data_IF_614607513238
#
_entry.id   IF_614607513238
#
_cell.length_a   1.000
_cell.length_b   1.000
_cell.length_c   1.000
_cell.angle_alpha   90.00
_cell.angle_beta   90.00
_cell.angle_gamma   90.00
#
_symmetry.space_group_name_H-M   'P 1'
#
loop_
_entity.id
_entity.type
_entity.pdbx_description
1 polymer ?
#
# COMPACT_ATOMS: atom_id res chain seq x y z
N UNK A 1 0.93 28.48 -59.71
CA UNK A 1 2.35 28.44 -58.88
C UNK A 1 1.46 28.98 -57.30
N UNK A 2 1.40 28.17 -56.31
CA UNK A 2 0.86 27.58 -55.21
C UNK A 2 2.02 28.16 -53.69
N UNK A 3 2.55 29.42 -53.26
CA UNK A 3 3.66 29.10 -52.41
C UNK A 3 3.36 28.03 -51.43
N UNK A 4 4.48 27.24 -51.30
CA UNK A 4 3.99 26.00 -49.82
C UNK A 4 4.72 27.15 -48.97
N UNK A 5 3.93 27.81 -47.82
CA UNK A 5 4.09 28.26 -46.36
C UNK A 5 5.01 27.07 -45.53
N UNK A 6 6.26 27.61 -45.39
CA UNK A 6 7.09 26.98 -44.80
C UNK A 6 6.44 26.92 -43.14
N UNK A 7 5.99 26.26 -42.72
CA UNK A 7 5.70 26.48 -41.70
C UNK A 7 6.66 25.40 -40.73
N UNK A 8 7.59 26.57 -40.45
CA UNK A 8 8.31 26.33 -39.42
C UNK A 8 7.64 26.90 -37.69
N UNK A 9 7.51 26.05 -37.06
CA UNK A 9 7.61 26.59 -35.88
C UNK A 9 8.25 27.91 -34.98
N UNK A 10 7.45 28.93 -34.49
CA UNK A 10 7.98 30.08 -33.57
C UNK A 10 9.07 29.52 -32.89
N UNK A 11 10.14 29.33 -32.91
CA UNK A 11 11.36 29.22 -31.82
C UNK A 11 11.55 30.43 -31.11
N UNK A 12 10.30 30.17 -29.95
CA UNK A 12 10.32 31.28 -28.67
C UNK A 12 11.71 32.02 -28.55
N UNK A 13 11.61 33.09 -28.81
CA UNK A 13 13.22 33.62 -28.36
C UNK A 13 13.29 33.61 -26.37
N UNK A 14 14.72 33.92 -26.38
CA UNK A 14 15.11 33.71 -25.02
C UNK A 14 14.43 33.94 -23.82
N UNK A 15 14.04 35.84 -23.72
CA UNK A 15 13.11 36.17 -23.00
C UNK A 15 12.12 35.50 -22.03
N UNK A 16 11.66 34.07 -22.70
CA UNK A 16 10.75 33.82 -22.42
C UNK A 16 10.90 32.86 -21.09
N UNK A 17 11.65 32.81 -20.99
CA UNK A 17 12.40 31.29 -20.13
C UNK A 17 12.12 31.45 -18.69
N UNK A 18 11.21 32.29 -18.01
CA UNK A 18 10.73 32.31 -16.36
C UNK A 18 9.92 31.93 -16.14
N UNK A 19 8.91 32.18 -17.03
CA UNK A 19 6.81 32.03 -16.90
C UNK A 19 7.14 30.32 -17.26
N UNK A 20 6.47 29.77 -16.34
CA UNK A 20 5.76 28.26 -16.20
C UNK A 20 4.62 28.91 -17.76
N UNK A 21 4.62 28.96 -18.95
CA UNK A 21 3.73 29.07 -19.99
C UNK A 21 2.72 27.74 -20.08
N UNK A 22 2.18 27.69 -19.20
CA UNK A 22 1.11 26.57 -19.25
C UNK A 22 0.25 26.27 -20.05
N UNK A 23 0.43 25.64 -21.54
CA UNK A 23 0.01 25.19 -22.47
C UNK A 23 -1.44 25.06 -22.44
N UNK A 24 -2.57 25.47 -23.52
CA UNK A 24 -3.58 24.99 -22.85
C UNK A 24 -4.08 23.75 -23.02
N UNK A 25 -4.78 22.89 -22.61
CA UNK A 25 -4.82 21.48 -22.98
C UNK A 25 -5.33 21.54 -23.82
N UNK A 26 -4.93 20.38 -24.90
CA UNK A 26 -5.67 19.98 -26.44
C UNK A 26 -6.86 20.01 -26.24
N UNK A 27 -7.51 19.58 -25.40
CA UNK A 27 -8.88 19.86 -25.52
C UNK A 27 -9.86 20.64 -25.16
N UNK A 28 -8.93 22.01 -24.92
CA UNK A 28 -9.56 23.42 -25.32
C UNK A 28 -9.78 23.91 -26.22
N UNK A 29 -8.79 23.02 -27.66
CA UNK A 29 -8.92 23.78 -28.76
C UNK A 29 -9.44 22.72 -29.83
N UNK A 30 -10.24 23.15 -30.58
CA UNK A 30 -11.08 21.98 -31.47
C UNK A 30 -10.04 21.60 -32.55
N UNK A 31 -9.19 22.73 -33.20
CA UNK A 31 -8.35 22.29 -34.28
C UNK A 31 -7.51 21.06 -33.68
N UNK A 32 -6.97 21.54 -32.55
CA UNK A 32 -5.47 20.57 -32.05
C UNK A 32 -6.03 19.23 -31.49
N UNK A 33 -6.95 19.78 -31.09
CA UNK A 33 -7.90 18.20 -30.31
C UNK A 33 -8.01 17.26 -32.10
N UNK A 34 -9.21 17.96 -33.02
CA UNK A 34 -9.10 16.99 -34.26
C UNK A 34 -7.98 16.30 -34.93
N UNK A 35 -6.62 17.14 -34.93
CA UNK A 35 -5.41 16.94 -35.05
C UNK A 35 -4.81 15.91 -34.22
N UNK A 36 -5.10 15.66 -32.91
CA UNK A 36 -4.61 14.99 -31.94
C UNK A 36 -5.06 14.10 -31.98
N UNK A 37 -6.88 13.59 -32.44
CA UNK A 37 -7.25 12.48 -33.12
C UNK A 37 -6.82 11.62 -34.12
N UNK A 38 -6.60 12.45 -35.34
CA UNK A 38 -5.84 11.57 -36.31
C UNK A 38 -4.83 11.37 -36.18
N UNK A 39 -3.75 11.80 -35.25
CA UNK A 39 -2.57 11.27 -34.60
C UNK A 39 -2.41 10.38 -33.87
N UNK A 40 -3.92 10.41 -33.10
CA UNK A 40 -4.03 9.06 -32.17
C UNK A 40 -4.44 8.32 -32.88
N UNK A 41 -5.09 8.16 -33.86
CA UNK A 41 -5.74 6.89 -34.91
C UNK A 41 -4.28 6.26 -35.49
N UNK A 42 -3.23 7.01 -36.05
CA UNK A 42 -2.59 6.42 -36.78
C UNK A 42 -1.29 5.71 -35.83
N UNK A 43 -1.09 6.31 -34.27
CA UNK A 43 -0.33 5.71 -32.94
C UNK A 43 -0.74 4.45 -32.80
N UNK A 44 -2.30 4.42 -32.63
CA UNK A 44 -2.96 3.34 -31.81
C UNK A 44 -3.13 2.13 -33.22
N UNK A 45 -2.93 2.30 -34.18
CA UNK A 45 -2.75 1.08 -35.44
C UNK A 45 -1.39 0.71 -35.62
N UNK A 46 -0.72 1.40 -34.80
CA UNK A 46 1.12 0.67 -34.68
C UNK A 46 1.54 -0.35 -33.73
N UNK A 47 2.72 -1.31 -34.33
CA UNK A 47 3.11 -2.47 -33.45
C UNK A 47 3.85 -1.69 -32.25
N UNK A 48 4.35 -0.67 -33.15
CA UNK A 48 5.38 0.29 -32.07
C UNK A 48 5.22 0.72 -30.94
N UNK A 49 3.62 0.84 -30.35
CA UNK A 49 3.27 1.68 -29.04
C UNK A 49 3.21 0.51 -28.39
N UNK A 50 3.55 0.64 -26.79
CA UNK A 50 3.05 -0.22 -25.96
C UNK A 50 1.45 -0.86 -25.99
N UNK A 51 1.43 -2.13 -25.82
CA UNK A 51 -0.51 -3.21 -26.03
C UNK A 51 -1.07 -2.17 -25.80
N UNK A 52 -0.52 -1.16 -24.38
CA UNK A 52 -2.27 -0.72 -23.73
C UNK A 52 -2.71 0.68 -24.91
N UNK A 53 -1.56 1.00 -25.58
CA UNK A 53 -2.65 2.12 -26.97
C UNK A 53 -2.39 1.47 -28.04
N UNK A 54 -2.38 0.17 -28.15
CA UNK A 54 -2.86 -0.47 -29.64
C UNK A 54 -4.35 -0.55 -29.61
N UNK A 55 -5.02 -0.02 -30.21
CA UNK A 55 -6.45 -0.15 -31.10
C UNK A 55 -6.69 0.57 -30.13
N UNK A 56 -6.33 1.51 -29.11
CA UNK A 56 -7.23 2.60 -27.88
C UNK A 56 -7.04 3.71 -28.06
N UNK A 57 -7.21 4.14 -29.18
CA UNK A 57 -7.62 5.97 -29.87
C UNK A 57 -7.64 6.98 -28.48
N UNK A 58 -8.69 6.80 -27.75
CA UNK A 58 -8.50 7.39 -26.38
C UNK A 58 -7.42 7.50 -25.49
N UNK A 59 -6.62 6.15 -25.40
CA UNK A 59 -5.71 6.34 -24.30
C UNK A 59 -4.79 7.34 -25.01
N UNK A 60 -4.26 7.47 -26.70
CA UNK A 60 -2.89 7.58 -27.49
C UNK A 60 -3.43 9.24 -27.61
N UNK A 61 -5.00 9.44 -27.46
CA UNK A 61 -5.21 11.28 -27.21
C UNK A 61 -4.66 12.05 -25.52
N UNK A 62 -4.94 10.79 -24.67
CA UNK A 62 -4.66 11.16 -23.15
C UNK A 62 -3.08 11.49 -23.15
N UNK A 63 -2.66 10.63 -23.69
CA UNK A 63 -0.73 10.61 -24.05
C UNK A 63 -0.24 11.89 -24.89
N UNK A 64 -1.02 11.71 -25.71
CA UNK A 64 -0.15 13.36 -26.74
C UNK A 64 -0.92 14.36 -25.97
N UNK A 65 -1.70 14.49 -25.06
CA UNK A 65 -1.98 15.83 -24.17
C UNK A 65 -1.26 15.96 -23.04
N UNK A 66 -1.05 14.59 -22.33
CA UNK A 66 0.40 14.64 -21.65
C UNK A 66 1.79 15.30 -21.91
N UNK A 67 1.93 14.48 -23.32
CA UNK A 67 3.53 14.63 -23.90
C UNK A 67 3.26 16.77 -24.43
N UNK A 68 2.62 17.14 -24.94
CA UNK A 68 1.92 18.58 -25.42
C UNK A 68 2.52 19.35 -24.02
N UNK A 69 2.12 18.94 -22.33
CA UNK A 69 2.21 19.92 -21.74
C UNK A 69 3.22 19.86 -20.82
N UNK A 70 3.76 18.32 -21.11
CA UNK A 70 5.40 18.11 -20.12
C UNK A 70 6.34 18.30 -21.12
N UNK A 71 6.10 18.52 -22.16
CA UNK A 71 7.13 19.21 -23.34
C UNK A 71 8.30 17.70 -24.11
N UNK A 72 7.45 16.84 -24.06
CA UNK A 72 8.22 15.26 -24.36
C UNK A 72 7.53 14.72 -25.78
N UNK A 73 8.68 14.35 -26.59
CA UNK A 73 7.88 13.45 -27.50
C UNK A 73 7.15 12.77 -27.04
N UNK A 74 5.71 12.92 -28.15
CA UNK A 74 4.60 12.31 -28.03
C UNK A 74 5.18 10.38 -27.62
N UNK A 75 5.98 9.74 -28.69
CA UNK A 75 6.43 8.57 -28.45
C UNK A 75 7.05 8.02 -27.52
N UNK A 76 8.32 8.86 -26.99
CA UNK A 76 8.92 8.61 -25.85
C UNK A 76 8.18 8.70 -24.68
N UNK A 77 7.30 9.63 -24.70
CA UNK A 77 5.73 9.75 -23.52
C UNK A 77 5.42 7.96 -23.62
N UNK A 78 4.89 7.80 -24.93
CA UNK A 78 3.80 6.41 -24.85
C UNK A 78 4.91 5.22 -24.26
N UNK A 79 6.07 5.23 -24.82
CA UNK A 79 7.22 3.88 -24.02
C UNK A 79 7.05 4.39 -22.85
N UNK A 80 7.20 5.41 -22.08
CA UNK A 80 7.30 5.36 -20.56
C UNK A 80 6.15 5.70 -19.69
N UNK A 81 4.92 5.60 -20.29
CA UNK A 81 3.62 5.57 -19.73
C UNK A 81 3.06 4.11 -19.80
N UNK A 82 2.66 4.27 -18.29
CA UNK A 82 1.92 2.98 -18.02
C UNK A 82 0.71 3.22 -17.65
N UNK A 83 -0.66 2.75 -17.68
CA UNK A 83 -2.23 2.12 -17.32
C UNK A 83 -2.10 1.67 -15.83
N UNK A 84 -1.53 2.18 -14.91
CA UNK A 84 -1.58 0.51 -13.77
C UNK A 84 -2.96 1.44 -12.92
N UNK A 85 -3.84 0.06 -12.72
CA UNK A 85 -5.17 0.42 -11.92
C UNK A 85 -6.28 1.73 -12.48
N UNK A 86 -6.23 1.86 -14.00
CA UNK A 86 -6.52 3.11 -14.52
C UNK A 86 -6.19 4.07 -14.67
N UNK A 87 -5.20 4.29 -13.56
CA UNK A 87 -4.41 6.02 -13.70
C UNK A 87 -3.28 5.46 -14.48
N UNK A 88 -2.97 6.94 -15.02
CA UNK A 88 -1.92 6.94 -15.92
C UNK A 88 -0.40 6.94 -14.73
N UNK A 89 0.51 6.31 -14.63
CA UNK A 89 1.95 6.40 -14.54
C UNK A 89 2.93 6.51 -15.27
N UNK A 90 4.17 7.32 -15.01
CA UNK A 90 5.23 7.62 -15.85
C UNK A 90 6.38 6.52 -14.99
N UNK A 91 7.19 5.91 -16.09
CA UNK A 91 8.28 5.36 -15.31
C UNK A 91 9.26 6.36 -14.50
N UNK A 92 9.83 5.70 -13.46
CA UNK A 92 10.82 6.53 -12.59
C UNK A 92 12.04 7.29 -13.21
N UNK A 93 12.48 7.07 -14.16
CA UNK A 93 13.39 7.43 -15.01
C UNK A 93 13.29 8.47 -16.38
N UNK A 94 11.38 8.76 -16.43
CA UNK A 94 11.24 9.50 -17.56
C UNK A 94 10.78 10.57 -15.94
N UNK A 95 10.15 10.68 -15.24
CA UNK A 95 10.26 12.05 -13.92
C UNK A 95 11.63 12.41 -13.64
N UNK A 96 12.56 11.91 -13.31
CA UNK A 96 14.41 12.40 -13.18
C UNK A 96 14.39 13.23 -14.79
N UNK A 97 13.97 12.49 -15.65
CA UNK A 97 14.08 13.21 -17.30
C UNK A 97 13.94 15.21 -17.38
N UNK A 98 12.13 14.91 -16.94
CA UNK A 98 11.49 15.61 -16.55
C UNK A 98 11.54 17.17 -15.53
N UNK A 99 12.29 16.24 -14.30
CA UNK A 99 12.50 17.17 -13.28
C UNK A 99 13.92 18.08 -14.16
N UNK A 100 15.07 17.34 -14.66
CA UNK A 100 15.84 18.52 -14.72
C UNK A 100 15.80 18.86 -16.68
N UNK A 101 14.84 18.43 -17.04
CA UNK A 101 14.16 19.41 -18.63
C UNK A 101 13.44 20.18 -18.42
N UNK A 102 12.99 20.88 -16.81
CA UNK A 102 12.93 22.21 -16.52
C UNK A 102 13.89 23.05 -16.63
N UNK A 103 15.60 22.86 -16.87
CA UNK A 103 16.35 23.71 -16.83
C UNK A 103 16.33 24.60 -15.54
N UNK A 104 15.46 24.22 -14.24
CA UNK A 104 15.84 24.94 -12.84
C UNK A 104 17.11 24.27 -12.43
N UNK A 105 17.41 23.27 -12.46
CA UNK A 105 18.22 22.04 -11.37
C UNK A 105 19.74 21.63 -11.87
N UNK A 106 20.48 21.44 -11.57
CA UNK A 106 21.47 20.74 -12.06
C UNK A 106 20.62 18.86 -12.13
N UNK A 107 21.42 18.23 -12.87
CA UNK A 107 21.18 16.71 -12.79
C UNK A 107 20.98 16.31 -11.37
N UNK A 108 20.06 15.40 -11.23
CA UNK A 108 19.84 15.05 -9.83
C UNK A 108 20.94 14.18 -9.40
N UNK A 109 20.89 13.87 -7.86
CA UNK A 109 22.07 13.54 -7.61
C UNK A 109 21.62 12.93 -6.41
N UNK A 110 22.43 11.99 -5.71
CA UNK A 110 21.48 10.85 -4.49
C UNK A 110 22.59 10.63 -3.80
N UNK A 111 22.48 11.14 -2.26
CA UNK A 111 22.97 10.70 -0.84
C UNK A 111 22.43 9.27 -0.42
N UNK A 112 23.18 8.36 0.08
CA UNK A 112 22.69 6.79 0.36
C UNK A 112 23.23 7.54 1.75
N UNK A 113 22.76 6.80 2.55
CA UNK A 113 22.89 6.62 4.48
C UNK A 113 22.63 5.57 4.92
N UNK A 114 23.58 4.82 5.79
CA UNK A 114 23.34 3.57 6.11
C UNK A 114 23.45 2.40 5.51
N UNK A 115 23.59 1.25 6.21
CA UNK A 115 23.70 -0.05 5.35
C UNK A 115 22.84 -1.40 6.11
N UNK A 116 22.26 -1.96 5.30
CA UNK A 116 21.37 -3.48 5.59
C UNK A 116 21.61 -3.65 4.59
N UNK A 117 20.31 -4.72 5.07
CA UNK A 117 20.33 -5.51 3.97
C UNK A 117 18.82 -5.90 3.92
N UNK A 118 18.29 -6.33 2.82
CA UNK A 118 16.70 -6.89 2.53
C UNK A 118 16.44 -8.50 2.72
N UNK A 119 15.43 -9.02 3.07
CA UNK A 119 14.80 -10.10 3.37
C UNK A 119 15.62 -11.12 2.50
N UNK A 120 15.84 -10.75 1.50
CA UNK A 120 16.23 -12.06 0.23
C UNK A 120 17.97 -11.44 0.24
N UNK A 121 18.25 -10.64 1.47
CA UNK A 121 19.61 -10.62 1.62
C UNK A 121 20.44 -9.76 0.50
N UNK A 122 19.93 -9.04 -0.01
CA UNK A 122 20.90 -8.06 -0.57
C UNK A 122 21.04 -6.09 -0.19
N UNK A 123 22.23 -6.13 -0.13
CA UNK A 123 22.72 -5.28 0.55
C UNK A 123 21.96 -3.83 -0.09
N UNK A 124 21.40 -2.81 0.69
CA UNK A 124 21.12 -1.68 1.14
C UNK A 124 21.33 -0.40 1.35
N UNK A 125 21.00 0.69 1.36
CA UNK A 125 20.66 1.73 2.08
C UNK A 125 19.66 1.48 3.49
N UNK A 126 19.82 2.80 3.87
CA UNK A 126 18.96 2.70 4.99
C UNK A 126 18.18 4.23 4.85
N UNK A 127 19.15 4.80 3.91
CA UNK A 127 18.10 6.00 3.49
C UNK A 127 18.88 6.55 2.29
N UNK A 128 18.39 7.31 1.75
CA UNK A 128 18.09 7.78 0.67
C UNK A 128 17.40 9.48 0.23
N UNK A 129 18.21 10.11 -0.24
CA UNK A 129 17.98 11.80 -0.35
C UNK A 129 18.43 12.40 -1.56
N UNK A 130 17.60 12.76 -2.70
CA UNK A 130 17.61 13.45 -3.76
C UNK A 130 17.84 14.92 -3.74
N UNK A 131 18.73 15.52 -4.76
CA UNK A 131 19.64 16.95 -4.27
C UNK A 131 19.49 16.89 -5.33
N UNK A 132 19.33 18.38 -5.70
CA UNK A 132 20.31 18.97 -7.27
C UNK A 132 20.58 20.88 -6.49
N UNK A 133 21.52 21.27 -7.72
CA UNK A 133 21.73 22.80 -7.44
C UNK A 133 20.58 23.80 -7.89
N UNK A 134 20.06 24.49 -7.65
CA UNK A 134 19.35 25.26 -8.17
C UNK A 134 20.02 26.40 -9.36
N UNK A 135 20.05 26.69 -10.49
CA UNK A 135 20.91 26.97 -11.31
C UNK A 135 20.87 28.38 -11.39
N UNK A 136 19.55 29.20 -11.01
CA UNK A 136 19.63 30.20 -10.54
C UNK A 136 20.29 31.03 -9.56
N UNK A 137 20.09 29.73 -8.06
CA UNK A 137 20.20 30.73 -6.97
C UNK A 137 21.56 30.22 -6.76
N UNK A 138 22.27 29.27 -6.91
CA UNK A 138 23.78 28.57 -6.93
C UNK A 138 22.89 27.56 -5.09
N UNK A 139 22.09 27.62 -5.04
CA UNK A 139 21.72 27.17 -3.32
C UNK A 139 21.84 25.33 -3.73
N UNK A 140 21.92 24.37 -3.08
CA UNK A 140 21.53 22.78 -2.97
C UNK A 140 20.30 23.11 -2.10
N UNK A 141 19.50 22.11 -3.08
CA UNK A 141 17.89 22.21 -2.40
C UNK A 141 17.88 20.26 -2.81
N UNK A 142 17.44 19.80 -1.18
CA UNK A 142 17.55 18.64 -1.15
C UNK A 142 15.76 17.94 -0.88
N UNK A 143 15.60 17.03 -1.27
CA UNK A 143 14.03 16.91 -1.55
C UNK A 143 13.85 16.07 0.21
N UNK A 144 12.75 15.29 0.38
CA UNK A 144 12.72 14.78 1.49
C UNK A 144 13.17 13.20 1.86
N UNK A 145 13.70 12.91 2.71
CA UNK A 145 14.23 11.56 2.81
C UNK A 145 13.65 10.46 2.76
N UNK A 146 13.61 9.39 1.88
CA UNK A 146 13.13 7.92 1.52
C UNK A 146 13.74 6.96 2.62
N UNK A 147 13.17 6.35 3.99
CA UNK A 147 13.80 5.23 4.36
C UNK A 147 13.49 3.84 4.11
N UNK A 148 14.35 3.49 4.51
CA UNK A 148 13.70 1.88 4.80
C UNK A 148 12.88 1.38 5.42
N UNK A 149 13.02 2.08 6.57
CA UNK A 149 11.54 2.07 7.69
C UNK A 149 10.47 2.55 7.18
N UNK A 150 10.25 3.19 6.25
CA UNK A 150 9.23 4.35 5.54
C UNK A 150 8.90 3.25 4.54
N UNK A 151 9.70 2.40 3.47
CA UNK A 151 9.38 1.26 2.55
C UNK A 151 8.88 0.05 3.02
N UNK A 152 9.18 -0.45 4.57
CA UNK A 152 8.23 -1.18 5.02
C UNK A 152 7.15 -1.18 5.32
N UNK A 153 6.64 0.53 6.30
CA UNK A 153 5.40 0.79 6.88
C UNK A 153 4.51 1.16 6.12
N UNK A 154 4.95 1.52 5.48
CA UNK A 154 3.80 1.59 3.84
C UNK A 154 3.91 0.11 3.03
N UNK A 155 4.30 -0.79 3.40
CA UNK A 155 4.46 -1.97 2.58
C UNK A 155 4.48 -1.87 0.97
N UNK A 156 5.44 -1.23 0.79
CA UNK A 156 6.27 -1.17 -0.34
C UNK A 156 7.22 -2.42 -0.91
N UNK A 157 8.13 -2.72 0.22
CA UNK A 157 8.76 -4.39 0.30
C UNK A 157 7.52 -5.72 0.38
N UNK A 158 6.70 -5.49 0.34
CA UNK A 158 5.91 -7.11 0.57
C UNK A 158 5.88 -7.29 -1.31
N UNK A 159 6.06 -8.56 -1.03
CA UNK A 159 5.81 -9.38 -2.42
C UNK A 159 4.40 -8.86 -3.15
N UNK A 160 4.52 -8.59 -4.13
CA UNK A 160 2.74 -8.12 -5.02
C UNK A 160 1.87 -8.99 -5.23
N UNK A 161 1.86 -10.74 -4.73
CA UNK A 161 1.23 -11.99 -4.63
C UNK A 161 1.62 -12.59 -6.31
N UNK A 162 1.00 -13.86 -6.46
CA UNK A 162 1.42 -14.42 -7.62
C UNK A 162 2.74 -15.17 -7.78
N UNK A 163 3.78 -14.83 -7.13
CA UNK A 163 5.30 -14.83 -6.67
C UNK A 163 6.01 -13.74 -6.95
N UNK A 164 5.44 -12.78 -7.42
CA UNK A 164 5.95 -11.53 -7.59
C UNK A 164 7.09 -10.66 -6.87
N UNK A 165 8.19 -11.05 -6.22
CA UNK A 165 9.01 -10.51 -5.46
C UNK A 165 8.96 -8.91 -5.35
N UNK A 166 8.95 -8.06 -4.55
CA UNK A 166 8.64 -6.68 -4.25
C UNK A 166 10.03 -6.36 -4.92
N UNK A 167 10.29 -5.12 -5.95
CA UNK A 167 11.50 -4.72 -6.77
C UNK A 167 12.69 -3.69 -5.33
N UNK A 168 11.56 -3.49 -4.29
CA UNK A 168 12.57 -3.21 -3.23
C UNK A 168 13.52 -4.50 -2.55
N UNK A 169 12.93 -5.25 -2.94
CA UNK A 169 14.02 -6.42 -2.38
C UNK A 169 14.78 -7.14 -3.17
N UNK A 170 14.85 -6.48 -4.56
CA UNK A 170 15.60 -6.99 -5.34
C UNK A 170 16.80 -6.28 -6.10
N UNK A 171 16.20 -4.95 -6.24
CA UNK A 171 16.79 -3.46 -6.67
C UNK A 171 16.62 -2.31 -5.89
N UNK A 172 16.85 -2.36 -4.44
CA UNK A 172 16.65 -1.44 -3.42
C UNK A 172 17.03 -0.10 -3.83
N UNK A 173 18.39 0.01 -4.19
CA UNK A 173 18.87 1.33 -4.65
C UNK A 173 18.73 1.88 -5.68
N UNK A 174 17.74 1.55 -6.80
CA UNK A 174 16.95 1.79 -7.45
C UNK A 174 16.02 2.57 -7.15
N UNK A 175 15.34 1.54 -6.45
CA UNK A 175 14.10 1.96 -5.69
C UNK A 175 14.54 3.22 -4.98
N UNK A 176 14.74 3.79 -3.99
CA UNK A 176 15.09 4.64 -3.73
C UNK A 176 15.58 5.71 -4.47
N UNK A 177 16.75 5.50 -5.56
CA UNK A 177 16.38 6.71 -6.39
C UNK A 177 15.22 7.24 -7.15
N UNK A 178 14.39 6.17 -7.42
CA UNK A 178 12.85 6.79 -8.15
C UNK A 178 11.93 7.39 -7.02
N UNK A 179 12.19 6.75 -5.82
CA UNK A 179 11.30 7.19 -5.04
C UNK A 179 11.53 8.66 -4.23
N UNK A 180 12.86 8.87 -3.98
CA UNK A 180 13.61 10.16 -3.76
C UNK A 180 13.61 11.38 -4.85
N UNK A 181 13.27 10.89 -6.27
CA UNK A 181 13.00 12.26 -7.28
C UNK A 181 11.93 12.30 -7.42
N UNK A 182 10.79 11.67 -6.83
CA UNK A 182 9.36 12.01 -7.05
C UNK A 182 9.23 12.35 -6.12
N UNK A 183 9.78 12.36 -4.52
CA UNK A 183 9.30 13.16 -3.80
C UNK A 183 9.86 14.88 -3.61
N UNK A 184 11.19 14.61 -4.13
CA UNK A 184 11.74 16.05 -4.66
C UNK A 184 11.25 16.95 -5.25
N UNK A 185 10.64 15.93 -6.67
CA UNK A 185 9.92 16.79 -7.39
C UNK A 185 8.94 17.40 -7.07
N UNK A 186 8.05 16.45 -5.91
CA UNK A 186 6.67 16.80 -5.19
C UNK A 186 6.78 18.16 -4.52
N UNK A 187 7.86 18.72 -3.74
CA UNK A 187 7.89 19.49 -3.05
C UNK A 187 8.46 20.66 -4.03
N UNK A 188 9.35 20.77 -4.52
CA UNK A 188 10.58 21.42 -5.04
C UNK A 188 10.11 22.02 -6.59
N UNK A 189 9.40 21.00 -7.44
CA UNK A 189 9.18 21.48 -8.50
C UNK A 189 7.81 20.48 -9.34
N UNK A 190 6.33 20.72 -8.73
CA UNK A 190 5.60 19.52 -8.79
C UNK A 190 4.76 20.52 -9.99
N UNK A 191 5.37 20.87 -10.56
CA UNK A 191 4.71 21.92 -12.14
C UNK A 191 5.79 20.27 -12.96
N UNK A 192 6.57 20.13 -13.21
CA UNK A 192 7.19 19.27 -13.48
C UNK A 192 6.37 17.83 -13.74
N UNK A 193 5.95 18.02 -13.04
CA UNK A 193 5.01 16.41 -12.87
C UNK A 193 3.51 15.98 -13.44
N UNK A 194 3.53 17.29 -13.25
CA UNK A 194 1.69 17.89 -13.10
C UNK A 194 0.54 16.67 -12.94
N UNK A 195 1.02 16.79 -11.30
CA UNK A 195 0.63 15.78 -10.76
C UNK A 195 0.24 14.11 -10.49
N UNK A 196 1.08 13.75 -11.86
CA UNK A 196 1.70 12.70 -11.97
C UNK A 196 2.59 11.46 -11.31
N UNK A 197 2.01 10.61 -11.03
CA UNK A 197 2.74 9.44 -10.20
C UNK A 197 3.66 8.27 -10.84
N UNK A 198 4.53 7.59 -10.26
CA UNK A 198 5.30 6.79 -10.86
C UNK A 198 4.72 5.62 -10.89
N UNK A 199 5.18 4.55 -11.77
CA UNK A 199 4.53 3.90 -12.05
C UNK A 199 4.72 2.89 -10.89
N UNK A 200 5.70 2.41 -10.46
CA UNK A 200 6.12 1.77 -9.14
C UNK A 200 5.39 2.56 -8.04
N UNK A 201 4.92 3.98 -7.54
CA UNK A 201 4.38 4.13 -6.46
C UNK A 201 2.53 3.83 -6.85
N UNK A 202 2.23 3.68 -8.24
CA UNK A 202 0.67 3.00 -8.74
C UNK A 202 0.91 2.04 -8.09
N UNK A 203 1.51 0.86 -8.37
CA UNK A 203 2.09 -0.10 -8.19
C UNK A 203 1.65 -0.92 -6.41
N UNK A 204 2.23 0.22 -5.58
CA UNK A 204 2.67 -0.27 -4.15
C UNK A 204 1.31 0.68 -3.38
N UNK A 205 0.33 1.75 -4.15
CA UNK A 205 -0.81 1.74 -3.51
C UNK A 205 -1.81 0.88 -3.33
N UNK A 206 -2.18 -0.57 -3.97
CA UNK A 206 -2.54 -1.87 -4.33
C UNK A 206 -3.29 -1.12 -4.60
N UNK A 207 -3.75 0.07 -5.57
CA UNK A 207 -5.02 0.26 -6.38
C UNK A 207 -6.18 -0.97 -6.67
N UNK A 208 -7.30 -0.75 -6.32
CA UNK A 208 -8.26 -1.86 -6.63
C UNK A 208 -8.78 -1.56 -8.06
N UNK A 209 -8.05 -2.69 -9.03
CA UNK A 209 -8.35 -2.64 -10.07
C UNK A 209 -9.25 -2.43 -10.64
N UNK A 210 -9.96 -1.03 -11.51
CA UNK A 210 -10.92 -0.89 -11.89
C UNK A 210 -11.93 -1.42 -13.53
N UNK A 211 -12.70 -2.40 -13.14
CA UNK A 211 -13.23 -2.35 -14.71
C UNK A 211 -14.07 -1.26 -14.83
N UNK A 212 -14.63 -1.49 -16.19
CA UNK A 212 -15.33 -0.62 -17.07
C UNK A 212 -16.95 -1.44 -17.16
N UNK A 213 -17.51 -1.71 -15.96
CA UNK A 213 -18.37 -2.42 -16.17
C UNK A 213 -20.10 -1.60 -16.91
N UNK A 214 -20.41 -0.70 -17.11
CA UNK A 214 -20.98 -0.02 -18.32
C UNK A 214 -20.17 1.47 -18.88
N UNK A 215 -21.13 2.13 -19.75
CA UNK A 215 -19.93 3.27 -20.51
C UNK A 215 -20.12 3.87 -19.44
N UNK A 216 -19.03 4.85 -18.54
CA UNK A 216 -18.98 5.88 -17.54
C UNK A 216 -18.46 5.45 -16.43
N UNK A 217 -19.28 4.08 -16.29
CA UNK A 217 -18.98 3.46 -14.89
C UNK A 217 -18.54 2.64 -14.60
N UNK A 218 -17.51 2.66 -13.58
CA UNK A 218 -16.50 1.52 -13.28
C UNK A 218 -16.47 1.04 -11.63
N UNK A 219 -16.42 -0.52 -11.94
CA UNK A 219 -16.56 -0.72 -10.87
C UNK A 219 -15.06 -1.44 -10.12
N UNK A 220 -14.95 -1.79 -8.81
CA UNK A 220 -13.39 -2.54 -8.58
C UNK A 220 -14.10 -4.13 -9.25
N UNK A 221 -12.59 -4.25 -9.96
CA UNK A 221 -12.24 -5.62 -10.52
C UNK A 221 -12.49 -6.36 -9.61
N UNK A 222 -13.58 -7.37 -9.07
CA UNK A 222 -13.83 -8.38 -8.11
C UNK A 222 -12.45 -9.51 -8.82
N UNK A 223 -11.21 -9.15 -8.36
CA UNK A 223 -10.45 -10.36 -8.38
C UNK A 223 -10.82 -11.73 -8.26
N UNK A 224 -11.04 -12.76 -9.36
CA UNK A 224 -12.00 -14.12 -9.01
C UNK A 224 -10.87 -14.76 -7.93
N UNK A 225 -12.03 -14.60 -6.85
CA UNK A 225 -11.18 -15.51 -5.91
C UNK A 225 -10.30 -16.65 -6.59
N UNK A 226 -8.98 -16.53 -6.03
CA UNK A 226 -8.75 -17.80 -6.77
C UNK A 226 -8.88 -19.06 -6.79
N UNK A 227 -9.28 -19.40 -7.67
CA UNK A 227 -10.35 -21.01 -8.15
C UNK A 227 -9.62 -21.61 -6.52
N UNK A 228 -10.35 -21.85 -5.81
CA UNK A 228 -9.63 -22.88 -4.80
C UNK A 228 -8.97 -24.26 -5.57
N UNK A 229 -7.55 -24.05 -5.19
CA UNK A 229 -6.51 -25.52 -5.75
C UNK A 229 -7.05 -26.56 -5.11
N UNK A 230 -7.94 -27.38 -6.19
CA UNK A 230 -8.32 -28.41 -5.21
C UNK A 230 -7.64 -29.27 -5.05
N UNK A 231 -7.05 -29.24 -3.63
CA UNK A 231 -5.82 -30.05 -3.20
C UNK A 231 -6.73 -31.78 -3.15
N UNK A 232 -5.92 -32.77 -3.98
CA UNK A 232 -7.12 -34.21 -3.70
C UNK A 232 -7.17 -34.47 -2.10
N UNK A 233 -8.46 -35.55 -1.57
CA UNK A 233 -8.46 -35.23 -0.16
C UNK A 233 -7.21 -36.22 0.60
N UNK A 234 -6.59 -37.37 -0.01
CA UNK A 234 -5.53 -37.54 -0.10
C UNK A 234 -4.62 -36.75 0.22
N UNK A 235 -4.17 -35.91 -0.28
CA UNK A 235 -3.20 -35.19 0.20
C UNK A 235 -2.68 -33.89 1.14
N UNK A 236 -4.11 -33.64 1.47
CA UNK A 236 -4.78 -32.66 2.46
C UNK A 236 -3.91 -32.95 3.98
N UNK A 237 -4.31 -33.64 4.40
CA UNK A 237 -3.50 -34.39 5.78
C UNK A 237 -2.45 -34.31 5.69
N UNK A 238 -1.71 -34.76 4.47
CA UNK A 238 0.53 -34.87 4.95
C UNK A 238 0.97 -33.30 4.58
N UNK A 239 0.34 -33.02 3.92
CA UNK A 239 0.42 -31.16 3.67
C UNK A 239 0.44 -30.23 4.59
N UNK A 240 -1.07 -30.60 5.44
CA UNK A 240 -1.69 -29.58 6.80
C UNK A 240 -0.65 -29.99 7.66
N UNK A 241 -0.14 -31.45 8.15
CA UNK A 241 0.86 -32.26 8.75
C UNK A 241 2.13 -31.44 9.03
N UNK A 242 2.68 -31.29 8.02
CA UNK A 242 4.06 -30.55 7.59
C UNK A 242 3.54 -29.26 7.74
N UNK A 243 2.88 -28.48 7.56
CA UNK A 243 2.94 -27.21 7.53
C UNK A 243 2.50 -26.44 9.14
N UNK A 244 2.25 -27.78 9.63
CA UNK A 244 1.85 -27.43 11.21
C UNK A 244 3.18 -27.92 12.03
N UNK A 245 4.27 -28.49 11.53
CA UNK A 245 5.79 -28.87 11.88
C UNK A 245 6.32 -27.73 11.64
N UNK A 246 6.24 -27.03 10.50
CA UNK A 246 6.95 -25.78 10.22
C UNK A 246 6.52 -24.45 11.02
N UNK A 247 4.87 -24.22 11.34
CA UNK A 247 4.81 -23.59 12.46
C UNK A 247 4.95 -23.91 13.83
N UNK A 248 5.85 -25.04 14.47
CA UNK A 248 6.49 -25.49 15.54
C UNK A 248 5.01 -26.05 16.45
N UNK A 249 4.05 -26.02 15.82
CA UNK A 249 2.69 -26.07 16.78
C UNK A 249 2.70 -27.62 17.72
N UNK A 250 1.92 -27.32 18.90
CA UNK A 250 1.49 -27.78 19.89
C UNK A 250 0.11 -28.57 19.11
N UNK A 251 0.60 -30.24 19.29
CA UNK A 251 0.06 -31.30 18.78
C UNK A 251 -2.01 -31.05 19.50
N UNK A 252 -1.92 -30.96 20.64
CA UNK A 252 -2.98 -31.48 21.53
C UNK A 252 -3.79 -29.95 21.80
N UNK A 253 -2.96 -28.84 21.77
CA UNK A 253 -3.69 -27.76 21.06
C UNK A 253 -4.15 -27.51 19.85
N UNK A 254 -3.62 -28.02 18.51
CA UNK A 254 -3.57 -28.09 17.55
C UNK A 254 -5.66 -28.46 16.89
N UNK A 255 -5.61 -30.08 17.98
CA UNK A 255 -6.50 -30.50 17.59
C UNK A 255 -7.45 -30.54 18.06
N UNK A 256 -7.50 -29.55 19.22
CA UNK A 256 -8.54 -28.33 20.43
C UNK A 256 -9.27 -27.61 19.31
N UNK A 257 -7.99 -26.90 18.89
CA UNK A 257 -8.16 -25.90 18.13
C UNK A 257 -9.52 -26.14 16.90
N UNK A 258 -8.58 -27.09 15.60
CA UNK A 258 -9.65 -27.63 14.58
C UNK A 258 -11.06 -28.01 15.01
N UNK A 259 -11.22 -28.90 16.18
CA UNK A 259 -12.20 -29.80 16.92
C UNK A 259 -13.21 -28.22 16.87
N UNK A 260 -12.92 -27.07 17.28
CA UNK A 260 -13.54 -26.43 17.99
C UNK A 260 -13.93 -25.49 16.95
N UNK A 261 -13.18 -25.16 16.13
CA UNK A 261 -13.05 -24.68 14.48
C UNK A 261 -13.97 -25.07 13.91
N UNK A 262 -14.40 -26.49 13.53
CA UNK A 262 -15.23 -27.55 12.60
C UNK A 262 -16.62 -27.13 13.80
N UNK A 263 -16.82 -27.59 14.70
CA UNK A 263 -18.39 -27.66 15.38
C UNK A 263 -18.75 -26.17 14.91
N UNK A 264 -17.92 -24.84 15.28
CA UNK A 264 -18.60 -23.35 15.30
C UNK A 264 -18.88 -23.15 13.86
N UNK A 265 -17.94 -23.96 12.63
CA UNK A 265 -18.53 -23.20 11.22
C UNK A 265 -19.38 -24.85 10.90
N UNK A 266 -19.82 -25.47 11.55
CA UNK A 266 -20.37 -26.86 11.10
C UNK A 266 -19.85 -27.43 9.53
N UNK A 267 -18.23 -27.89 10.11
CA UNK A 267 -17.98 -28.40 8.90
C UNK A 267 -17.09 -29.45 9.17
N UNK A 268 -16.25 -30.34 8.67
CA UNK A 268 -15.63 -31.71 8.59
C UNK A 268 -14.21 -30.90 9.53
N UNK A 269 -13.33 -31.57 10.00
CA UNK A 269 -12.20 -31.61 10.44
C UNK A 269 -11.20 -31.37 9.01
N UNK A 270 -11.43 -32.07 7.98
CA UNK A 270 -10.73 -32.37 6.58
C UNK A 270 -10.90 -30.82 5.91
N UNK A 271 -12.43 -30.88 5.86
CA UNK A 271 -12.65 -29.18 5.43
C UNK A 271 -11.87 -28.25 6.08
N UNK A 272 -11.84 -28.27 7.15
CA UNK A 272 -10.60 -26.66 7.68
C UNK A 272 -9.65 -27.46 7.63
N UNK A 273 -8.76 -28.60 7.45
CA UNK A 273 -7.43 -28.44 7.16
C UNK A 273 -7.21 -28.10 5.53
N UNK A 274 -8.23 -28.19 4.70
CA UNK A 274 -8.13 -27.50 3.43
C UNK A 274 -7.99 -26.63 2.97
N UNK A 275 -9.23 -26.05 3.97
CA UNK A 275 -9.56 -24.09 4.19
C UNK A 275 -8.15 -23.64 4.68
N UNK A 276 -7.51 -24.11 5.65
CA UNK A 276 -6.42 -23.63 6.26
C UNK A 276 -5.20 -23.94 5.32
N UNK A 277 -4.85 -24.58 4.50
CA UNK A 277 -3.96 -24.80 3.43
C UNK A 277 -4.53 -23.35 2.37
N UNK A 278 -5.49 -23.22 2.03
CA UNK A 278 -5.53 -22.28 0.83
C UNK A 278 -5.48 -20.76 1.80
N UNK A 279 -5.81 -20.66 2.78
CA UNK A 279 -5.61 -19.41 3.63
C UNK A 279 -4.54 -19.79 4.77
N UNK A 280 -3.34 -19.87 4.35
CA UNK A 280 -2.66 -20.36 5.48
C UNK A 280 -2.24 -19.28 6.66
N UNK A 281 -1.93 -18.10 5.83
CA UNK A 281 -1.42 -17.08 7.04
C UNK A 281 -2.77 -16.75 8.00
N UNK A 282 -3.94 -16.52 7.66
CA UNK A 282 -4.89 -16.21 8.69
C UNK A 282 -5.03 -17.49 9.60
N UNK A 283 -5.18 -18.81 9.06
CA UNK A 283 -5.50 -19.71 9.69
C UNK A 283 -4.46 -19.65 10.96
N UNK A 284 -3.16 -19.62 10.76
CA UNK A 284 -2.07 -19.93 11.85
C UNK A 284 -2.12 -18.43 12.53
N UNK A 285 -2.24 -17.56 11.83
CA UNK A 285 -2.35 -16.23 13.03
C UNK A 285 -3.93 -16.59 14.04
N UNK A 286 -4.96 -17.36 13.61
CA UNK A 286 -5.80 -17.33 14.81
C UNK A 286 -5.51 -18.82 15.63
N UNK A 287 -4.87 -19.58 15.12
CA UNK A 287 -4.47 -20.77 15.99
C UNK A 287 -3.22 -20.17 16.82
N UNK A 288 -2.48 -19.21 16.93
CA UNK A 288 -1.63 -18.78 17.55
C UNK A 288 -2.13 -18.26 18.68
N UNK A 289 -3.44 -17.39 18.64
CA UNK A 289 -4.24 -16.12 19.59
C UNK A 289 -4.92 -17.37 20.62
N UNK A 290 -5.04 -19.04 19.80
CA UNK A 290 -6.25 -19.86 20.86
C UNK A 290 -5.34 -20.43 21.55
N UNK A 291 -3.64 -20.73 20.84
CA UNK A 291 -2.64 -21.43 22.00
C UNK A 291 -2.20 -20.28 22.98
N UNK A 292 -1.80 -19.47 22.74
CA UNK A 292 -1.93 -18.05 24.35
C UNK A 292 -2.70 -18.34 24.82
N UNK A 293 -3.64 -18.31 24.45
CA UNK A 293 -5.18 -18.58 25.77
C UNK A 293 -4.99 -19.71 26.03
N UNK A 294 -4.82 -20.80 25.50
CA UNK A 294 -4.82 -21.93 26.26
C UNK A 294 -3.53 -22.21 27.27
N UNK A 295 -2.48 -21.67 27.18
CA UNK A 295 -1.10 -21.78 27.86
C UNK A 295 -1.86 -21.28 28.99
N UNK A 296 -2.16 -19.85 29.08
CA UNK A 296 -2.33 -18.96 29.86
C UNK A 296 -3.38 -19.47 31.40
N UNK A 297 -4.28 -20.33 30.13
CA UNK A 297 -5.62 -20.76 31.34
C UNK A 297 -4.65 -22.03 31.82
N UNK A 298 -3.91 -22.92 31.18
CA UNK A 298 -3.25 -24.01 31.84
C UNK A 298 -2.34 -23.58 33.24
N UNK A 299 -1.61 -22.37 32.75
CA UNK A 299 -0.78 -21.59 34.05
C UNK A 299 -1.88 -21.10 35.51
N UNK A 300 -3.13 -20.47 35.12
CA UNK A 300 -3.79 -20.29 36.13
C UNK A 300 -4.35 -21.21 37.20
N UNK A 301 -4.73 -22.67 35.76
CA UNK A 301 -4.95 -23.41 36.81
C UNK A 301 -4.26 -24.64 37.44
N UNK A 302 -3.15 -24.53 36.88
CA UNK A 302 -1.34 -24.82 37.96
C UNK A 302 -0.69 -24.46 39.02
N UNK A 303 -1.51 -23.20 38.79
CA UNK A 303 -1.36 -22.11 40.40
C UNK A 303 -2.58 -21.94 41.58
N UNK A 304 -3.52 -23.65 40.91
CA UNK A 304 -4.93 -23.69 41.74
C UNK A 304 -4.81 -24.96 42.76
N UNK A 305 -3.90 -25.91 42.07
CA UNK A 305 -3.67 -27.07 42.40
C UNK A 305 -2.53 -27.40 43.28
N UNK A 306 -1.36 -26.24 43.42
CA UNK A 306 -0.30 -26.24 44.56
C UNK A 306 -0.13 -25.86 45.73
N UNK A 307 -1.05 -26.16 46.36
CA UNK A 307 -1.64 -25.31 48.13
C UNK A 307 -2.12 -26.11 48.89
N UNK A 308 -1.88 -27.14 49.01
CA UNK A 308 -2.15 -28.25 50.73
C UNK A 308 -1.53 -28.27 51.04
N UNK A 309 -0.51 -27.60 52.13
CA UNK A 309 -0.30 -28.06 53.24
C UNK A 309 -0.36 -26.83 54.12
N UNK A 310 -1.00 -27.70 55.51
CA UNK A 310 -1.73 -26.43 56.36
C UNK A 310 -1.12 -25.49 57.05
N UNK A 311 -1.65 -25.05 58.09
CA UNK A 311 -1.44 -23.30 58.74
C UNK A 311 -0.21 -23.77 59.52
N UNK A 312 0.17 -22.30 60.06
CA UNK A 312 -0.92 -21.27 61.22
C UNK A 312 -1.00 -19.81 61.11
N UNK A 313 -2.13 -19.84 61.18
CA UNK A 313 -2.42 -18.39 61.42
C UNK A 313 -1.47 -16.85 61.59
N UNK A 314 -1.24 -15.68 60.64
CA UNK A 314 -1.80 -14.38 61.46
C UNK A 314 -1.97 -13.27 60.54
N UNK A 315 -3.56 -12.53 60.59
CA UNK A 315 -3.37 -10.98 60.58
C UNK A 315 -3.45 -10.53 58.95
N UNK A 316 -4.85 -10.30 58.63
CA UNK A 316 -5.39 -8.97 58.33
C UNK A 316 -4.66 -8.15 56.89
N UNK A 317 -5.01 -8.13 55.85
CA UNK A 317 -5.69 -6.65 55.09
C UNK A 317 -6.45 -6.97 54.14
N UNK A 318 -7.46 -5.62 53.76
CA UNK A 318 -8.44 -6.17 52.97
C UNK A 318 -8.25 -5.77 52.09
N UNK A 319 -8.90 -7.11 50.91
CA UNK A 319 -9.20 -6.56 49.42
C UNK A 319 -10.46 -6.77 49.08
N UNK A 320 -11.11 -5.62 49.24
CA UNK A 320 -12.38 -5.16 48.95
C UNK A 320 -12.70 -5.47 47.89
N UNK A 321 -13.66 -6.44 47.50
CA UNK A 321 -14.65 -6.60 46.52
C UNK A 321 -14.67 -5.40 45.63
N UNK A 322 -14.26 -5.76 44.24
CA UNK A 322 -13.78 -4.73 43.24
C UNK A 322 -15.70 -4.91 42.37
N UNK A 323 -16.35 -3.90 42.92
CA UNK A 323 -17.83 -3.93 42.46
C UNK A 323 -17.62 -3.26 40.87
N UNK A 324 -17.99 -3.75 39.76
CA UNK A 324 -18.53 -3.53 38.66
C UNK A 324 -20.01 -2.97 38.58
N UNK A 325 -20.23 -2.04 37.54
CA UNK A 325 -21.23 -0.93 37.14
C UNK A 325 -21.71 -1.43 35.76
N UNK A 326 -22.44 -1.24 35.09
CA UNK A 326 -22.69 -1.53 33.37
C UNK A 326 -22.82 -0.12 33.37
N UNK A 327 -22.07 0.37 32.16
CA UNK A 327 -22.12 1.57 31.86
C UNK A 327 -23.34 1.98 30.83
N UNK A 328 -24.21 2.71 30.87
CA UNK A 328 -25.62 2.90 29.55
C UNK A 328 -25.16 3.48 28.11
N UNK A 329 -23.81 3.99 28.11
CA UNK A 329 -23.30 4.67 27.35
C UNK A 329 -22.17 4.24 26.27
N UNK A 330 -21.60 3.14 26.76
CA UNK A 330 -21.12 1.95 25.91
C UNK A 330 -21.65 0.65 26.14
N UNK A 331 -22.15 0.42 26.50
CA UNK A 331 -22.85 -1.19 27.34
C UNK A 331 -20.92 -2.01 27.86
N UNK A 332 -20.37 -1.43 28.64
CA UNK A 332 -19.35 -2.37 29.35
C UNK A 332 -19.73 -2.27 30.25
N UNK A 333 -18.45 -3.39 31.02
CA UNK A 333 -18.46 -3.62 32.42
C UNK A 333 -17.86 -2.51 33.07
N UNK A 334 -17.71 -1.15 33.35
CA UNK A 334 -16.41 -0.51 34.58
C UNK A 334 -16.54 -0.77 35.74
N UNK A 335 -15.41 -1.05 36.52
CA UNK A 335 -15.16 -0.86 38.27
C UNK A 335 -16.07 0.71 38.84
N UNK A 336 -16.38 0.21 39.54
CA UNK A 336 -16.75 1.58 40.37
C UNK A 336 -16.25 2.82 40.66
N UNK A 337 -14.60 2.47 40.93
CA UNK A 337 -13.82 3.73 40.65
C UNK A 337 -13.30 4.34 39.59
N UNK A 338 -13.26 3.67 38.58
CA UNK A 338 -13.68 3.97 37.01
C UNK A 338 -14.46 4.78 36.98
N UNK A 339 -16.10 4.26 37.01
CA UNK A 339 -16.93 5.35 36.86
C UNK A 339 -17.17 6.77 37.66
N UNK A 340 -16.48 6.48 38.85
CA UNK A 340 -16.32 8.16 39.91
C UNK A 340 -15.85 8.71 39.40
N UNK A 341 -14.73 8.47 38.27
CA UNK A 341 -13.99 9.42 37.78
C UNK A 341 -14.31 9.90 36.38
N UNK A 342 -15.60 9.22 35.98
CA UNK A 342 -16.60 9.86 34.96
C UNK A 342 -16.67 11.24 34.82
N UNK A 343 -16.77 12.18 33.54
CA UNK A 343 -17.00 13.46 33.36
C UNK A 343 -19.04 13.72 33.46
N UNK A 344 -19.04 12.20 33.23
CA UNK A 344 -20.52 12.32 32.98
C UNK A 344 -21.31 11.71 34.17
N UNK A 345 -21.04 11.85 35.52
CA UNK A 345 -21.46 11.24 36.14
C UNK A 345 -22.46 11.79 37.09
N UNK A 346 -22.77 13.11 37.32
CA UNK A 346 -23.78 14.00 37.80
C UNK A 346 -24.73 13.37 36.98
N UNK A 347 -25.08 12.64 35.74
CA UNK A 347 -26.26 12.95 35.17
C UNK A 347 -26.67 11.18 34.76
N UNK A 348 -25.87 10.54 35.37
CA UNK A 348 -25.54 8.98 34.71
C UNK A 348 -26.79 8.15 35.73
N UNK A 349 -27.67 7.33 35.56
CA UNK A 349 -28.53 6.57 35.87
C UNK A 349 -28.08 5.32 36.71
N UNK A 350 -26.78 4.68 36.41
CA UNK A 350 -26.01 3.72 36.50
C UNK A 350 -25.28 3.92 37.92
N UNK A 351 -25.13 5.55 37.95
CA UNK A 351 -24.06 6.17 39.47
C UNK A 351 -25.13 6.29 40.06
N UNK A 352 -26.21 6.48 39.88
CA UNK A 352 -26.99 7.29 40.86
C UNK A 352 -27.78 6.34 41.77
N UNK A 353 -27.91 4.77 41.05
CA UNK A 353 -28.70 3.69 41.72
C UNK A 353 -27.35 3.21 42.39
N UNK A 354 -26.51 3.35 42.09
CA UNK A 354 -25.26 2.67 43.15
C UNK A 354 -25.11 3.55 44.34
N UNK A 355 -25.19 4.77 44.46
CA UNK A 355 -24.72 5.72 45.20
C UNK A 355 -26.03 5.69 46.21
N UNK A 356 -27.54 5.19 46.32
CA UNK A 356 -28.52 4.99 46.68
C UNK A 356 -28.43 3.78 47.47
N UNK A 357 -27.63 2.71 47.11
CA UNK A 357 -27.55 1.91 47.95
C UNK A 357 -26.37 1.70 48.81
N UNK A 358 -25.45 3.08 49.17
CA UNK A 358 -23.84 3.14 49.42
C UNK A 358 -25.27 3.76 50.91
#
# INVERSE_FOLDING_TARGET
MEEATNYLPDVATDQEKGAIMVRPSIFLDMRRFEDAQRVAALLASSSLVPAHFQKQVANCVIALNLADRLRVDPFMMMQNMYVVHGRPGIEGKLAIALIEGTGRFSPLKFKFEGQGKTDKGVPRADSCVAYATELKTGEIIEGPPVTWAMAVTEGWTKDKGQGQVSKWQTLPDLMFRYRSAMFFARVNCPGALLGLRSTDELEDIGAIPMEQVAPGRYAPVQQPEPEPVEIPAAEVADRFAEEARQQKTDPEILERFLAKTAEGNKQTVDEIKAAALQKSEAFWKFYRAFEKQQKAQAEKAGKQNGGKKESPLENKADAGEIKYVHCPNDDSRISVEACGRCKNREGCPAWAEFDKKQ
#
